data_IF_203572043348
#
_entry.id   IF_203572043348
#
_cell.length_a   1.000
_cell.length_b   1.000
_cell.length_c   1.000
_cell.angle_alpha   90.00
_cell.angle_beta   90.00
_cell.angle_gamma   90.00
#
_symmetry.space_group_name_H-M   'P 1'
#
loop_
_entity.id
_entity.type
_entity.pdbx_description
1 polymer ?
#
# COMPACT_ATOMS: atom_id res chain seq x y z
N UNK A 1 -7.04 0.74 -4.78
CA UNK A 1 -6.28 0.68 -4.25
C UNK A 1 -4.66 1.14 -5.08
N UNK A 2 -3.94 2.02 -4.88
CA UNK A 2 -2.50 1.65 -5.52
C UNK A 2 -1.36 1.87 -4.73
N UNK A 3 -0.17 0.91 -5.63
CA UNK A 3 1.20 0.16 -4.86
C UNK A 3 2.16 0.81 -5.38
N UNK A 4 3.35 1.80 -5.07
CA UNK A 4 4.01 1.99 -6.21
C UNK A 4 5.36 2.33 -5.45
N UNK A 5 6.88 2.86 -5.71
CA UNK A 5 7.94 2.98 -5.11
C UNK A 5 8.23 2.38 -3.60
N UNK A 6 7.84 1.16 -4.02
CA UNK A 6 8.31 0.33 -2.09
C UNK A 6 8.07 -1.10 -2.70
N UNK A 7 8.93 -1.66 -2.36
CA UNK A 7 8.74 -3.34 -1.83
C UNK A 7 7.53 -3.10 -1.36
N UNK A 8 6.58 -4.62 -1.80
CA UNK A 8 5.59 -5.29 -1.22
C UNK A 8 5.24 -6.95 -1.25
N UNK A 9 5.02 -7.66 -0.61
CA UNK A 9 4.63 -8.93 -0.62
C UNK A 9 2.82 -9.27 -0.31
N UNK A 10 2.58 -10.34 -0.94
CA UNK A 10 1.22 -10.80 -0.54
C UNK A 10 1.30 -12.30 0.01
N UNK A 11 0.61 -12.11 1.11
CA UNK A 11 0.52 -13.69 1.81
C UNK A 11 -1.24 -13.81 1.57
N UNK A 12 -1.04 -15.01 1.44
CA UNK A 12 -2.71 -15.81 1.27
C UNK A 12 -2.90 -17.12 2.56
N UNK A 13 -3.88 -16.94 3.38
CA UNK A 13 -3.70 -18.26 4.50
C UNK A 13 -1.79 -17.95 5.59
N UNK A 14 -1.21 -17.17 5.78
CA UNK A 14 0.40 -16.94 6.02
C UNK A 14 1.46 -17.87 4.86
N UNK A 15 0.90 -17.95 3.62
CA UNK A 15 1.97 -18.46 2.83
C UNK A 15 2.17 -17.01 1.76
N UNK A 16 3.05 -17.24 1.12
CA UNK A 16 3.69 -16.43 0.43
C UNK A 16 3.29 -16.38 -0.93
N UNK A 17 2.66 -15.82 -1.35
CA UNK A 17 2.17 -16.15 -2.79
C UNK A 17 2.85 -15.14 -4.00
N UNK A 18 3.42 -14.22 -3.89
CA UNK A 18 4.08 -13.28 -4.46
C UNK A 18 5.20 -12.00 -3.23
N UNK A 19 5.96 -11.65 -4.26
CA UNK A 19 6.94 -10.29 -3.70
C UNK A 19 6.96 -9.06 -5.26
N UNK A 20 7.28 -8.09 -4.93
CA UNK A 20 7.40 -6.72 -5.75
C UNK A 20 8.51 -7.56 -6.85
N UNK A 21 9.43 -8.17 -6.73
CA UNK A 21 10.19 -8.67 -7.73
C UNK A 21 9.79 -9.94 -8.40
N UNK A 22 8.80 -10.51 -8.31
CA UNK A 22 8.45 -12.02 -8.85
C UNK A 22 8.12 -11.45 -10.76
N UNK A 23 8.24 -12.61 -11.28
CA UNK A 23 7.51 -12.41 -12.23
C UNK A 23 6.45 -12.19 -12.49
N UNK A 24 5.44 -11.15 -13.47
CA UNK A 24 4.26 -10.78 -13.88
C UNK A 24 3.12 -12.03 -13.75
N UNK A 25 3.63 -13.04 -13.76
CA UNK A 25 2.37 -14.21 -13.78
C UNK A 25 2.05 -14.72 -12.47
N UNK A 26 2.86 -14.61 -11.95
CA UNK A 26 3.42 -15.15 -10.22
C UNK A 26 2.54 -13.73 -9.64
N UNK A 27 2.83 -12.75 -9.62
CA UNK A 27 1.93 -11.65 -9.08
C UNK A 27 0.80 -11.27 -9.64
N UNK A 28 0.35 -11.69 -10.85
CA UNK A 28 -0.71 -11.65 -11.48
C UNK A 28 -2.13 -12.76 -10.92
N UNK A 29 -0.87 -14.01 -10.61
CA UNK A 29 -1.82 -15.03 -9.80
C UNK A 29 -2.14 -14.33 -8.39
N UNK A 30 -1.47 -13.76 -7.74
CA UNK A 30 -1.43 -13.79 -6.18
C UNK A 30 -2.76 -12.50 -5.62
N UNK A 31 -2.78 -11.31 -7.72
CA UNK A 31 -3.66 -10.25 -7.04
C UNK A 31 -4.89 -11.08 -7.38
N UNK A 32 -4.88 -11.96 -8.41
CA UNK A 32 -6.25 -12.46 -8.32
C UNK A 32 -6.65 -13.44 -7.28
N UNK A 33 -5.76 -13.95 -6.09
CA UNK A 33 -6.43 -14.59 -4.89
C UNK A 33 -7.07 -13.31 -4.17
N UNK A 34 -6.53 -12.40 -4.33
CA UNK A 34 -6.86 -10.87 -3.50
C UNK A 34 -8.03 -10.19 -3.83
N UNK A 35 -8.35 -10.05 -4.97
CA UNK A 35 -9.47 -9.84 -5.80
C UNK A 35 -11.02 -10.56 -5.20
N UNK A 36 -11.55 -9.62 -5.27
CA UNK A 36 -13.04 -9.66 -4.60
C UNK A 36 -13.03 -10.18 -2.60
N UNK A 37 -11.97 -10.30 -1.94
CA UNK A 37 -11.75 -9.63 -0.73
C UNK A 37 -12.37 -8.28 -0.33
N UNK A 38 -12.48 -7.80 1.06
CA UNK A 38 -12.76 -6.81 1.35
C UNK A 38 -11.75 -6.25 2.60
N UNK A 39 -11.01 -5.25 1.84
CA UNK A 39 -9.74 -4.53 3.22
C UNK A 39 -10.76 -4.14 3.78
N UNK A 40 -10.31 -4.75 5.27
CA UNK A 40 -10.88 -4.41 6.62
C UNK A 40 -9.94 -3.54 7.64
N UNK A 41 -8.57 -3.42 7.14
CA UNK A 41 -7.63 -3.08 8.20
C UNK A 41 -6.70 -2.70 7.46
N UNK A 42 -5.78 -1.35 7.32
CA UNK A 42 -4.51 -1.13 7.28
C UNK A 42 -3.75 -0.22 8.87
N UNK A 43 -2.71 -0.92 8.74
CA UNK A 43 -2.12 -0.86 9.55
C UNK A 43 -0.47 -0.51 9.32
N UNK A 44 -0.34 0.87 10.24
CA UNK A 44 0.70 1.38 9.91
C UNK A 44 2.08 1.28 10.85
N UNK A 45 3.31 1.47 10.40
CA UNK A 45 3.97 1.46 11.70
C UNK A 45 5.52 2.99 10.50
N UNK A 46 4.74 4.58 11.11
CA UNK A 46 5.12 5.45 10.59
C UNK A 46 6.96 5.49 10.32
N UNK A 47 7.79 4.88 11.96
CA UNK A 47 8.89 4.81 12.04
C UNK A 47 9.75 4.10 11.11
N UNK A 48 9.04 2.85 10.43
CA UNK A 48 9.52 2.22 9.48
C UNK A 48 9.19 2.50 8.17
N UNK A 49 8.40 3.25 7.75
CA UNK A 49 7.34 3.27 6.49
C UNK A 49 6.17 2.22 6.08
N UNK A 50 6.57 1.52 7.30
CA UNK A 50 5.85 -0.22 6.35
C UNK A 50 4.49 0.04 7.00
N UNK A 51 3.42 -0.83 6.08
CA UNK A 51 2.65 -0.96 6.32
C UNK A 51 2.27 -2.55 5.97
N UNK A 52 0.87 -2.49 6.66
CA UNK A 52 0.05 -3.68 6.62
C UNK A 52 -1.37 -3.46 6.16
N UNK A 53 -1.97 -4.31 4.67
CA UNK A 53 -3.41 -4.54 4.73
C UNK A 53 -3.65 -5.82 5.06
N UNK A 54 -4.91 -6.02 5.81
CA UNK A 54 -5.78 -6.75 6.15
C UNK A 54 -7.15 -7.14 5.40
N UNK A 55 -7.05 -8.45 4.57
CA UNK A 55 -8.39 -8.78 3.62
C UNK A 55 -9.36 -9.70 4.73
N UNK A 56 -10.72 -9.69 4.96
CA UNK A 56 -11.77 -10.52 5.15
C UNK A 56 -11.22 -11.97 5.06
N UNK A 57 -11.26 -12.28 3.68
CA UNK A 57 -10.70 -14.10 3.40
C UNK A 57 -9.14 -14.34 3.57
N UNK A 58 -8.09 -13.87 4.70
CA UNK A 58 -7.21 -14.17 5.19
C UNK A 58 -5.90 -13.96 3.91
N UNK A 59 -6.31 -13.11 3.13
CA UNK A 59 -5.23 -11.88 2.02
C UNK A 59 -4.32 -11.33 3.06
N UNK A 60 -3.01 -10.88 3.14
CA UNK A 60 -2.48 -9.51 3.45
C UNK A 60 -1.62 -9.21 2.40
N UNK A 61 -1.26 -7.81 2.44
CA UNK A 61 -0.32 -7.17 1.70
C UNK A 61 0.63 -6.82 2.85
N UNK A 62 1.66 -6.68 2.51
CA UNK A 62 2.98 -5.94 3.28
C UNK A 62 3.58 -5.04 2.13
N UNK A 63 4.11 -3.60 2.96
CA UNK A 63 4.61 -2.35 2.22
C UNK A 63 5.90 -2.07 2.78
N UNK A 64 6.66 -1.66 2.67
CA UNK A 64 7.88 -1.50 2.97
C UNK A 64 8.72 -0.41 1.74
N UNK A 65 9.51 0.79 2.70
CA UNK A 65 10.37 1.34 1.64
C UNK A 65 11.18 0.47 0.64
N UNK A 66 11.23 1.20 -0.50
CA UNK A 66 12.59 0.45 -1.84
C UNK A 66 13.42 2.00 -1.69
N UNK A 67 14.91 1.77 -1.31
CA UNK A 67 15.95 2.31 -1.42
C UNK A 67 15.86 3.25 -0.45
N UNK A 68 16.70 5.01 -0.31
CA UNK A 68 16.84 5.82 0.19
C UNK A 68 16.26 7.01 0.35
N UNK A 69 15.48 6.84 -0.56
CA UNK A 69 14.31 8.04 -0.80
C UNK A 69 13.44 8.23 0.10
N UNK A 70 13.28 8.22 1.32
CA UNK A 70 12.08 8.70 2.60
C UNK A 70 10.91 9.36 1.48
N UNK A 71 10.74 10.42 1.21
CA UNK A 71 9.99 11.07 0.18
C UNK A 71 9.13 10.19 -0.54
N UNK A 72 9.61 9.12 -0.81
CA UNK A 72 8.61 7.87 -2.06
C UNK A 72 7.16 7.85 -1.04
N UNK A 73 6.24 8.37 -2.43
CA UNK A 73 4.90 7.82 -2.03
C UNK A 73 4.50 6.22 -2.04
N UNK A 74 4.29 5.41 -0.95
CA UNK A 74 4.30 4.23 -1.32
C UNK A 74 2.89 3.72 -1.77
N UNK A 75 1.81 4.21 -1.18
CA UNK A 75 0.19 3.93 -1.96
C UNK A 75 -0.25 5.09 -1.31
N UNK A 76 -1.75 4.75 -2.11
CA UNK A 76 -2.71 5.38 -2.11
C UNK A 76 -4.15 4.80 -2.03
N UNK A 77 -5.16 4.79 -0.96
CA UNK A 77 -6.59 4.45 -1.06
C UNK A 77 -7.26 5.19 -1.80
N UNK A 78 -8.10 5.22 -2.83
CA UNK A 78 -8.91 6.11 -3.41
C UNK A 78 -10.45 5.28 -3.30
N UNK A 79 -11.36 6.37 -2.51
CA UNK A 79 -12.83 6.38 -2.26
C UNK A 79 -13.51 6.90 -3.92
N UNK A 80 -14.66 6.96 -3.71
CA UNK A 80 -15.28 8.32 -4.83
C UNK A 80 -14.83 9.12 -4.47
N UNK A 81 -14.76 9.46 -3.50
CA UNK A 81 -14.39 11.64 -2.97
C UNK A 81 -12.87 11.77 -2.89
N UNK A 82 -12.34 10.62 -1.99
CA UNK A 82 -10.83 11.42 -1.68
C UNK A 82 -10.28 10.37 -1.67
N UNK A 83 -8.78 10.80 -1.84
CA UNK A 83 -7.32 9.84 -1.97
C UNK A 83 -6.48 10.22 -0.41
N UNK A 84 -6.20 9.17 0.08
CA UNK A 84 -5.14 8.82 1.40
C UNK A 84 -4.20 8.31 0.77
N UNK A 85 -2.98 8.96 1.22
CA UNK A 85 -1.53 8.38 0.61
C UNK A 85 -1.07 8.34 1.52
N UNK A 86 0.36 7.11 1.43
CA UNK A 86 1.09 7.31 2.93
C UNK A 86 2.34 7.28 1.81
N UNK A 87 3.70 7.87 2.46
CA UNK A 87 4.66 8.10 2.64
C UNK A 87 6.12 7.23 3.09
N UNK A 88 6.78 7.11 2.36
CA UNK A 88 8.39 6.29 3.39
C UNK A 88 8.48 6.77 4.73
N UNK A 89 8.76 8.33 4.98
CA UNK A 89 8.93 9.04 6.06
C UNK A 89 8.08 9.00 7.00
N UNK A 90 6.71 7.97 6.87
CA UNK A 90 5.74 7.61 7.76
C UNK A 90 4.26 9.16 7.66
N UNK A 91 4.79 10.15 6.59
CA UNK A 91 3.90 10.96 6.42
C UNK A 91 2.74 10.59 5.49
N UNK A 92 2.10 11.15 5.91
CA UNK A 92 0.25 10.75 5.02
C UNK A 92 -0.33 12.38 4.34
N UNK A 93 -1.18 11.92 3.27
CA UNK A 93 -2.02 13.07 3.03
C UNK A 93 -3.40 12.42 1.98
N UNK A 94 -4.45 13.25 2.89
CA UNK A 94 -5.52 13.38 2.61
C UNK A 94 -6.41 14.43 2.18
N UNK A 95 -7.26 14.15 0.88
CA UNK A 95 -7.98 15.00 -0.15
C UNK A 95 -8.88 14.22 -1.01
N UNK A 96 -8.94 15.34 -1.96
CA UNK A 96 -10.24 14.94 -2.94
C UNK A 96 -9.55 14.23 -4.23
N UNK A 97 -9.66 12.86 -4.48
CA UNK A 97 -9.58 12.00 -5.69
C UNK A 97 -9.06 12.81 -6.91
N UNK A 98 -9.67 13.69 -6.96
CA UNK A 98 -10.08 13.96 -8.44
C UNK A 98 -8.61 15.15 -8.52
N UNK A 99 -7.92 15.67 -7.42
CA UNK A 99 -7.25 17.01 -7.55
C UNK A 99 -5.66 16.31 -7.79
N UNK A 100 -4.99 17.33 -8.64
CA UNK A 100 -3.36 17.16 -9.42
C UNK A 100 -2.64 16.53 -8.03
N UNK A 101 -1.81 15.61 -8.22
CA UNK A 101 -0.35 15.07 -7.46
C UNK A 101 0.12 16.15 -6.46
N UNK A 102 0.58 17.02 -7.25
CA UNK A 102 1.25 18.29 -7.14
C UNK A 102 1.35 19.20 -5.91
N UNK A 103 0.06 19.27 -5.36
CA UNK A 103 -1.07 19.91 -4.43
C UNK A 103 -0.92 18.96 -2.66
N UNK A 104 -0.38 18.24 -2.83
CA UNK A 104 -0.49 17.09 -1.75
C UNK A 104 0.36 18.17 -0.62
N UNK A 105 -0.98 18.04 0.34
CA UNK A 105 0.32 18.61 2.17
C UNK A 105 -0.20 17.17 2.59
N UNK A 106 1.68 17.15 2.92
CA UNK A 106 1.78 16.10 3.94
C UNK A 106 1.90 16.49 5.09
N UNK A 107 1.56 15.57 6.18
CA UNK A 107 1.03 15.71 7.59
C UNK A 107 1.59 13.94 8.52
N UNK A 108 2.83 14.76 9.63
CA UNK A 108 2.87 13.27 9.94
C UNK A 108 2.06 12.24 10.64
N UNK A 109 1.87 11.11 10.26
CA UNK A 109 1.24 10.42 10.67
C UNK A 109 1.99 9.90 12.35
N UNK A 110 1.02 10.26 13.49
CA UNK A 110 1.70 9.64 14.86
C UNK A 110 0.78 8.34 15.33
#
# INVERSE_FOLDING_TARGET
MWIYCCHWRITQDRQQSAHSEDTRETIGRAVVQLAGQLLTAVNVTPQDGKSTFHFDLGGRIETWPYGDDSSDEQWTILTATDAFSFRADGHYALGPSKRSFDTKQWLPLR
#
